data_IF_444114001999
#
_entry.id   IF_444114001999
#
_cell.length_a   1.000
_cell.length_b   1.000
_cell.length_c   1.000
_cell.angle_alpha   90.00
_cell.angle_beta   90.00
_cell.angle_gamma   90.00
#
_symmetry.space_group_name_H-M   'P 1'
#
loop_
_entity.id
_entity.type
_entity.pdbx_description
1 polymer ?
#
# COMPACT_ATOMS: atom_id res chain seq x y z
N UNK A 1 0.09 8.08 -17.74
CA UNK A 1 1.37 8.40 -17.48
C UNK A 1 1.23 8.22 -15.98
N UNK A 2 1.98 7.19 -15.02
CA UNK A 2 1.49 7.24 -13.81
C UNK A 2 2.64 8.04 -13.18
N UNK A 3 1.98 9.14 -12.16
CA UNK A 3 2.81 10.12 -12.16
C UNK A 3 4.13 9.44 -10.28
N UNK A 4 5.14 9.27 -11.14
CA UNK A 4 6.68 8.53 -10.37
C UNK A 4 6.52 9.09 -8.89
N UNK A 5 5.80 10.48 -8.94
CA UNK A 5 6.23 11.06 -7.68
C UNK A 5 4.86 10.43 -6.69
N UNK A 6 3.96 9.92 -7.52
CA UNK A 6 2.67 9.57 -6.57
C UNK A 6 2.94 8.32 -5.60
N UNK A 7 3.73 7.48 -6.57
CA UNK A 7 4.25 6.25 -6.03
C UNK A 7 4.91 5.61 -4.98
N UNK A 8 6.08 7.06 -5.36
CA UNK A 8 7.10 7.31 -4.11
C UNK A 8 6.30 7.70 -2.76
N UNK A 9 5.18 8.50 -2.79
CA UNK A 9 4.67 9.08 -1.83
C UNK A 9 3.72 7.72 -1.11
N UNK A 10 3.15 7.22 -1.83
CA UNK A 10 2.59 5.76 -1.35
C UNK A 10 3.47 5.08 -0.55
N UNK A 11 4.59 4.67 -1.21
CA UNK A 11 5.47 3.84 -0.46
C UNK A 11 6.47 4.31 0.72
N UNK A 12 6.34 5.34 0.50
CA UNK A 12 6.69 6.05 1.80
C UNK A 12 6.37 6.25 3.05
N UNK A 13 4.69 6.64 2.74
CA UNK A 13 3.45 6.53 3.59
C UNK A 13 3.31 5.36 4.32
N UNK A 14 3.08 4.00 3.33
CA UNK A 14 3.37 2.55 3.95
C UNK A 14 4.64 2.16 4.85
N UNK A 15 6.07 2.59 4.02
CA UNK A 15 6.81 2.27 5.20
C UNK A 15 6.95 3.16 6.38
N UNK A 16 6.25 4.29 6.55
CA UNK A 16 6.10 4.89 7.77
C UNK A 16 5.14 4.10 8.71
N UNK A 17 4.07 4.05 8.17
CA UNK A 17 3.36 2.90 9.09
C UNK A 17 3.82 1.66 9.42
N UNK A 18 4.31 1.33 9.06
CA UNK A 18 5.08 -0.36 9.19
C UNK A 18 5.82 0.16 10.40
N UNK A 19 6.55 1.19 10.10
CA UNK A 19 7.70 1.59 10.98
C UNK A 19 7.18 2.18 12.45
N UNK A 20 5.81 2.77 12.35
CA UNK A 20 5.02 3.45 13.34
C UNK A 20 4.79 2.24 14.26
N UNK A 21 4.50 0.77 13.79
CA UNK A 21 3.72 -0.13 13.90
C UNK A 21 2.30 -0.21 14.20
N UNK A 22 1.69 0.49 13.03
CA UNK A 22 0.19 0.37 12.84
C UNK A 22 -0.33 -0.63 13.00
N UNK A 23 -1.60 -0.98 13.20
CA UNK A 23 -1.93 -2.14 13.31
C UNK A 23 -2.49 -2.39 11.56
N UNK A 24 -3.16 -3.92 11.25
CA UNK A 24 -3.21 -4.28 10.15
C UNK A 24 -4.58 -3.66 9.40
N UNK A 25 -5.73 -2.96 10.40
CA UNK A 25 -6.82 -2.42 9.99
C UNK A 25 -6.42 -1.26 9.77
N UNK A 26 -5.39 -0.49 10.35
CA UNK A 26 -4.70 1.15 9.95
C UNK A 26 -3.85 1.26 8.59
N UNK A 27 -2.97 0.26 8.29
CA UNK A 27 -2.56 -0.35 7.18
C UNK A 27 -3.66 0.26 5.97
N UNK A 28 -4.41 -1.21 5.56
CA UNK A 28 -5.54 -1.42 5.55
C UNK A 28 -6.80 -0.21 5.17
N UNK A 29 -7.18 0.26 5.60
CA UNK A 29 -8.01 1.53 5.93
C UNK A 29 -6.85 2.80 5.24
N UNK A 30 -5.53 2.50 5.66
CA UNK A 30 -4.76 3.92 4.56
C UNK A 30 -4.93 3.22 3.54
N UNK A 31 -4.54 2.29 3.19
CA UNK A 31 -4.69 1.23 1.57
C UNK A 31 -6.24 1.94 0.67
N UNK A 32 -7.09 1.26 1.35
CA UNK A 32 -8.46 1.81 0.77
C UNK A 32 -8.64 3.29 0.75
N UNK A 33 -8.36 4.25 1.86
CA UNK A 33 -8.49 5.90 0.67
C UNK A 33 -7.00 6.24 -0.08
N UNK A 34 -6.09 5.62 -0.35
CA UNK A 34 -5.24 5.60 -1.48
C UNK A 34 -6.17 5.09 -2.90
N UNK A 35 -6.48 4.27 -3.00
CA UNK A 35 -7.21 3.59 -3.77
C UNK A 35 -8.39 4.67 -4.27
N UNK A 36 -9.21 4.75 -3.30
CA UNK A 36 -10.73 5.72 -3.56
C UNK A 36 -9.90 7.17 -4.18
N UNK A 37 -8.68 7.53 -3.73
CA UNK A 37 -8.63 9.42 -3.72
C UNK A 37 -7.59 8.97 -5.36
N UNK A 38 -7.18 7.77 -5.92
CA UNK A 38 -5.93 7.41 -6.81
C UNK A 38 -5.82 6.59 -7.54
N UNK A 39 -7.28 5.58 -7.56
CA UNK A 39 -7.42 4.53 -8.63
C UNK A 39 -6.98 5.10 -9.85
N UNK A 40 -7.44 6.21 -10.59
CA UNK A 40 -7.15 6.04 -12.14
C UNK A 40 -5.95 7.21 -12.30
N UNK A 41 -4.94 7.47 -11.40
CA UNK A 41 -3.63 7.53 -11.29
C UNK A 41 -2.64 6.61 -11.39
N UNK A 42 -3.08 5.71 -10.61
CA UNK A 42 -2.41 4.33 -10.15
C UNK A 42 -2.11 3.97 -11.89
N UNK A 43 -1.45 2.65 -12.38
CA UNK A 43 -0.82 1.64 -13.26
C UNK A 43 -1.53 0.43 -12.36
N UNK A 44 -1.67 -0.45 -13.53
CA UNK A 44 -2.30 -1.84 -12.53
C UNK A 44 -1.53 -2.36 -11.79
N UNK A 45 -0.31 -2.45 -11.70
CA UNK A 45 0.53 -3.15 -10.66
C UNK A 45 0.47 -2.39 -9.03
N UNK A 46 0.35 -1.55 -9.57
CA UNK A 46 0.18 -0.34 -8.07
C UNK A 46 -1.26 -0.49 -7.82
N UNK A 47 -1.72 -0.51 -8.25
CA UNK A 47 -3.37 -0.58 -7.67
C UNK A 47 -3.61 -2.26 -7.46
N UNK A 48 -2.99 -3.18 -8.35
CA UNK A 48 -3.45 -4.83 -7.69
C UNK A 48 -3.05 -4.57 -6.05
N UNK A 49 -1.40 -3.85 -6.08
CA UNK A 49 -0.75 -4.02 -4.46
C UNK A 49 -1.33 -3.24 -3.72
N UNK A 50 -2.25 -2.06 -3.72
CA UNK A 50 -3.13 -1.35 -2.65
C UNK A 50 -3.95 -2.15 -2.45
N UNK A 51 -5.00 -2.53 -3.46
CA UNK A 51 -6.31 -3.42 -3.34
C UNK A 51 -5.78 -4.79 -2.36
N UNK A 52 -4.80 -5.24 -2.94
CA UNK A 52 -4.00 -6.67 -1.59
C UNK A 52 -3.90 -6.27 -0.15
N UNK A 53 -3.48 -4.91 -0.16
CA UNK A 53 -3.49 -4.37 1.05
C UNK A 53 -4.55 -4.09 2.12
N UNK A 54 -5.66 -3.16 0.98
CA UNK A 54 -6.91 -3.00 1.71
C UNK A 54 -7.49 -4.19 1.92
N UNK A 55 -7.66 -5.26 0.88
CA UNK A 55 -8.10 -6.66 1.46
C UNK A 55 -8.02 -7.75 2.75
N UNK A 56 -6.69 -6.82 3.73
CA UNK A 56 -6.16 -7.23 4.84
C UNK A 56 -7.20 -7.21 6.21
N UNK A 57 -8.28 -6.06 5.61
CA UNK A 57 -9.55 -5.78 6.60
C UNK A 57 -10.29 -6.84 6.69
N UNK A 58 -9.88 -8.02 6.13
CA UNK A 58 -11.34 -9.08 6.05
C UNK A 58 -11.17 -10.22 6.78
N UNK A 59 -10.03 -10.52 7.25
CA UNK A 59 -9.35 -12.01 7.95
C UNK A 59 -8.16 -12.01 7.92
N UNK A 60 -7.50 -13.03 8.64
CA UNK A 60 -6.57 -13.34 8.64
C UNK A 60 -5.71 -14.26 7.29
N UNK A 61 -6.42 -14.97 6.64
CA UNK A 61 -6.38 -15.35 5.15
C UNK A 61 -5.78 -14.55 4.38
N UNK A 62 -6.15 -13.18 4.29
CA UNK A 62 -6.03 -12.36 3.67
C UNK A 62 -4.56 -11.16 4.39
N UNK A 63 -3.98 -11.59 5.36
CA UNK A 63 -2.98 -11.09 5.93
C UNK A 63 -1.79 -11.25 5.58
N UNK A 64 -1.07 -9.90 5.06
CA UNK A 64 0.19 -9.91 4.20
C UNK A 64 1.21 -9.83 5.77
N UNK A 65 2.43 -10.72 5.46
CA UNK A 65 3.72 -10.41 6.50
C UNK A 65 3.96 -8.72 6.18
N UNK A 66 4.49 -8.70 7.73
CA UNK A 66 5.45 -7.54 7.89
C UNK A 66 6.45 -7.11 6.93
N UNK A 67 7.19 -8.45 6.60
CA UNK A 67 8.48 -8.24 5.48
C UNK A 67 7.76 -8.14 4.20
N UNK A 68 7.13 -8.74 3.62
CA UNK A 68 6.05 -8.33 2.33
C UNK A 68 5.51 -6.85 2.51
N UNK A 69 4.46 -6.59 3.43
CA UNK A 69 4.66 -5.22 2.78
C UNK A 69 5.66 -4.11 3.25
N UNK A 70 7.15 -4.10 3.97
CA UNK A 70 7.96 -3.84 3.38
C UNK A 70 8.78 -3.56 2.05
N UNK A 71 8.63 -5.02 1.23
CA UNK A 71 9.07 -5.19 -0.09
C UNK A 71 8.32 -4.58 -1.06
N UNK A 72 7.06 -4.29 -0.59
CA UNK A 72 6.32 -3.34 -1.12
C UNK A 72 6.21 -1.96 -1.59
N UNK A 73 6.59 -1.53 -0.05
CA UNK A 73 6.91 0.17 0.26
C UNK A 73 8.23 0.40 -0.80
N UNK A 74 9.08 -0.70 -0.68
CA UNK A 74 10.73 -0.30 -1.32
C UNK A 74 9.90 -0.61 -2.79
N UNK A 75 9.76 -1.31 -3.51
CA UNK A 75 9.40 -1.33 -4.76
C UNK A 75 8.87 -0.21 -5.23
N UNK A 76 7.64 0.72 -4.48
CA UNK A 76 7.09 1.80 -4.82
C UNK A 76 8.07 2.75 -4.97
N UNK A 77 9.28 3.03 -3.80
CA UNK A 77 10.12 3.65 -3.77
C UNK A 77 11.25 4.34 -4.60
N UNK A 78 11.51 2.83 -5.37
CA UNK A 78 13.37 2.42 -6.28
C UNK A 78 12.42 2.43 -7.81
N UNK A 79 10.93 2.29 -8.13
CA UNK A 79 10.91 2.30 -9.30
C UNK A 79 10.48 4.52 -9.72
#
# INVERSE_FOLDING_TARGET
MVNAYLKQKIGKELLELINSNSSIAEISLWADRVYSDHCRDLDQETEELITKISFMQHGIEFKLEKAYLKSIAKQLIEK
#
